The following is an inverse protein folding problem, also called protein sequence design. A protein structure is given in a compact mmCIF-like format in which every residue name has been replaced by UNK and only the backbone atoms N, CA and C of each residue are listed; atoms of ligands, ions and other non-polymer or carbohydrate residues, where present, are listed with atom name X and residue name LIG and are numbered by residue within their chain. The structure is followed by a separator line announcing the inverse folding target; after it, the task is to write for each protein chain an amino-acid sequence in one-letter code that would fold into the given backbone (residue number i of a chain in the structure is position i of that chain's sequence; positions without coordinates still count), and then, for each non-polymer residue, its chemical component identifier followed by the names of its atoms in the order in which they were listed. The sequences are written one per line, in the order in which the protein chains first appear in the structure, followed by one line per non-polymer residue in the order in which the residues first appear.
data_IF_118004955612
#
_entry.id   IF_118004955612
#
_cell.length_a   1.000
_cell.length_b   1.000
_cell.length_c   1.000
_cell.angle_alpha   90.00
_cell.angle_beta   90.00
_cell.angle_gamma   90.00
#
_symmetry.space_group_name_H-M   'P 1'
#
loop_
_entity.id
_entity.type
_entity.pdbx_description
1 polymer ?
#
# COMPACT_ATOMS: atom_id res chain seq x y z
N UNK A 1 7.49 11.66 -37.41
CA UNK A 1 7.26 10.59 -36.03
C UNK A 1 7.42 11.04 -34.97
N UNK A 2 6.99 11.11 -33.92
CA UNK A 2 6.49 11.57 -33.28
C UNK A 2 5.46 11.85 -32.33
N UNK A 3 4.22 11.55 -33.14
CA UNK A 3 2.69 11.63 -32.93
C UNK A 3 2.46 10.65 -31.68
N UNK A 4 1.48 11.52 -30.95
CA UNK A 4 0.80 11.52 -29.40
C UNK A 4 -0.29 10.45 -30.10
N UNK A 5 -0.63 9.47 -29.59
CA UNK A 5 -1.76 9.04 -29.47
C UNK A 5 -2.51 8.89 -28.41
N UNK A 6 -3.60 9.61 -27.77
CA UNK A 6 -4.20 9.39 -27.05
C UNK A 6 -5.61 8.31 -26.69
N UNK A 7 -5.15 7.81 -26.06
CA UNK A 7 -6.05 6.66 -25.13
C UNK A 7 -6.67 6.83 -24.45
N UNK A 8 -7.87 6.32 -24.16
CA UNK A 8 -8.07 5.83 -22.14
C UNK A 8 -8.34 4.33 -22.02
N UNK A 9 -7.55 4.47 -20.26
CA UNK A 9 -7.36 2.95 -20.37
C UNK A 9 -8.33 2.06 -20.09
N UNK A 10 -8.76 0.92 -20.39
CA UNK A 10 -10.00 0.01 -20.09
C UNK A 10 -9.34 -1.08 -18.59
N UNK A 11 -8.62 -0.87 -18.51
CA UNK A 11 -7.64 -1.70 -17.04
C UNK A 11 -6.92 -1.07 -16.60
N UNK A 12 -7.35 -1.57 -15.33
CA UNK A 12 -6.22 -0.98 -14.62
C UNK A 12 -4.71 -1.21 -14.10
N UNK A 13 -3.88 -0.93 -14.06
CA UNK A 13 -2.35 -1.32 -14.06
C UNK A 13 -1.89 -1.30 -12.26
N UNK A 14 -1.12 -2.69 -12.13
CA UNK A 14 -0.57 -2.52 -11.11
C UNK A 14 0.87 -3.60 -11.21
N UNK A 15 1.74 -2.69 -10.83
CA UNK A 15 3.11 -2.82 -10.97
C UNK A 15 3.57 -4.39 -10.32
N UNK A 16 3.26 -4.50 -9.16
CA UNK A 16 3.11 -5.92 -8.49
C UNK A 16 3.31 -6.96 -9.05
N UNK A 17 2.68 -7.01 -10.15
CA UNK A 17 2.41 -8.67 -10.95
C UNK A 17 2.44 -7.87 -12.47
N UNK A 18 3.77 -8.01 -13.82
CA UNK A 18 3.36 -8.12 -15.16
C UNK A 18 2.43 -8.92 -15.24
N UNK A 19 1.69 -7.83 -16.49
CA UNK A 19 0.43 -8.40 -16.86
C UNK A 19 0.39 -7.38 -18.25
N UNK A 20 -0.94 -7.36 -18.66
CA UNK A 20 -1.19 -6.55 -20.04
C UNK A 20 -1.74 -5.68 -20.22
N UNK A 21 -2.11 -4.72 -20.83
CA UNK A 21 -2.64 -3.02 -20.84
C UNK A 21 -3.23 -3.19 -21.67
N UNK A 22 -4.66 -2.75 -21.51
CA UNK A 22 -5.49 -1.93 -22.66
C UNK A 22 -5.75 -0.51 -22.66
N UNK A 23 -5.89 -0.37 -23.85
CA UNK A 23 -6.55 1.42 -24.10
C UNK A 23 -7.30 1.71 -25.27
N UNK A 24 -8.05 2.51 -25.29
CA UNK A 24 -9.06 2.55 -26.34
C UNK A 24 -9.12 3.68 -26.87
N UNK A 25 -8.65 4.55 -28.24
CA UNK A 25 -8.42 5.36 -28.50
C UNK A 25 -9.67 6.20 -28.92
N UNK A 26 -10.02 7.37 -28.18
CA UNK A 26 -11.17 8.11 -27.57
C UNK A 26 -11.47 9.28 -28.98
N UNK A 27 -10.49 9.52 -30.05
CA UNK A 27 -10.46 10.28 -31.64
C UNK A 27 -9.65 9.95 -32.27
N UNK A 28 -9.79 9.93 -33.76
CA UNK A 28 -9.80 9.85 -35.07
C UNK A 28 -8.39 10.19 -34.74
N UNK A 29 -6.87 9.22 -35.42
CA UNK A 29 -5.74 9.92 -35.55
C UNK A 29 -5.31 9.98 -36.57
N UNK A 30 -4.99 11.11 -37.43
CA UNK A 30 -4.69 11.64 -39.11
C UNK A 30 -3.05 11.19 -39.09
N UNK A 31 -3.12 11.23 -40.76
CA UNK A 31 -2.23 10.89 -41.32
C UNK A 31 -0.79 11.99 -40.76
N UNK A 32 0.42 12.60 -41.20
CA UNK A 32 1.17 13.45 -40.80
C UNK A 32 0.76 14.50 -41.91
N UNK A 33 0.45 14.61 -42.71
CA UNK A 33 -0.33 15.52 -44.12
C UNK A 33 -1.57 16.14 -43.52
N UNK A 34 -2.50 15.36 -42.38
CA UNK A 34 -3.72 15.38 -42.25
C UNK A 34 -4.95 14.82 -42.65
N UNK A 35 -4.76 14.63 -43.88
CA UNK A 35 -5.64 14.60 -44.93
C UNK A 35 -6.76 12.72 -44.67
N UNK A 36 -5.86 11.98 -44.17
CA UNK A 36 -6.51 10.77 -44.29
C UNK A 36 -6.65 10.12 -42.61
N UNK A 37 -7.88 9.26 -41.76
CA UNK A 37 -7.55 8.77 -40.76
C UNK A 37 -6.87 7.27 -40.84
N UNK A 38 -5.73 7.33 -40.18
CA UNK A 38 -5.10 6.25 -40.23
C UNK A 38 -5.40 5.00 -38.70
N UNK A 39 -5.62 5.88 -37.92
CA UNK A 39 -6.29 4.84 -37.16
C UNK A 39 -7.96 5.63 -36.24
N UNK A 40 -9.02 4.78 -36.58
CA UNK A 40 -10.37 5.44 -36.17
C UNK A 40 -10.74 5.07 -34.52
N UNK A 41 -11.64 6.27 -33.99
CA UNK A 41 -11.86 6.45 -32.75
C UNK A 41 -12.61 4.61 -32.48
N UNK A 42 -12.59 4.45 -31.17
CA UNK A 42 -12.67 2.96 -31.07
C UNK A 42 -11.78 2.07 -30.92
N UNK A 43 -10.61 1.97 -31.81
CA UNK A 43 -9.10 1.49 -32.26
C UNK A 43 -8.60 0.90 -30.35
N UNK A 44 -8.69 -0.32 -30.31
CA UNK A 44 -8.20 -0.93 -29.05
C UNK A 44 -6.61 -1.15 -28.96
N UNK A 45 -5.99 -0.61 -28.64
CA UNK A 45 -4.41 -1.09 -28.34
C UNK A 45 -3.97 -1.28 -26.71
N UNK A 46 -3.32 -2.61 -27.60
CA UNK A 46 -2.58 -3.84 -26.61
C UNK A 46 -1.55 -3.59 -26.19
N UNK A 47 -0.88 -3.68 -24.99
CA UNK A 47 0.36 -3.88 -24.75
C UNK A 47 0.87 -4.75 -23.40
N UNK A 48 2.13 -4.63 -23.14
CA UNK A 48 2.41 -5.56 -21.88
C UNK A 48 3.65 -4.28 -21.03
N UNK A 49 3.40 -4.66 -19.81
CA UNK A 49 4.19 -4.54 -18.34
C UNK A 49 4.86 -5.22 -17.94
N UNK A 50 5.75 -4.82 -17.29
CA UNK A 50 6.78 -5.64 -16.58
C UNK A 50 6.53 -4.86 -15.72
N UNK A 51 6.13 -6.27 -14.23
CA UNK A 51 6.14 -6.13 -12.43
C UNK A 51 7.92 -5.44 -12.57
N UNK A 52 7.83 -5.31 -11.26
CA UNK A 52 9.05 -4.91 -10.79
C UNK A 52 9.83 -3.66 -10.84
N UNK A 53 8.82 -2.84 -10.76
CA UNK A 53 9.70 -1.65 -10.52
C UNK A 53 10.59 -1.44 -9.22
N UNK A 54 12.00 -0.82 -9.83
CA UNK A 54 12.90 -0.96 -8.83
C UNK A 54 12.83 0.25 -8.24
N UNK A 55 13.42 -0.24 -6.48
CA UNK A 55 13.73 0.94 -5.64
C UNK A 55 13.90 2.38 -6.33
N UNK A 56 13.01 3.61 -5.84
CA UNK A 56 12.95 5.11 -6.35
C UNK A 56 12.89 5.11 -7.79
N UNK A 57 12.04 4.32 -8.93
CA UNK A 57 11.09 3.96 -9.75
C UNK A 57 10.02 4.47 -9.69
N UNK A 58 9.32 5.93 -9.79
CA UNK A 58 7.72 6.03 -9.84
C UNK A 58 7.14 5.82 -10.68
N UNK A 59 7.60 4.97 -12.12
CA UNK A 59 6.72 5.05 -13.10
C UNK A 59 6.68 3.64 -13.57
N UNK A 60 5.63 3.33 -14.17
CA UNK A 60 5.58 2.14 -14.95
C UNK A 60 5.66 2.12 -16.39
N UNK A 61 6.95 1.65 -16.62
CA UNK A 61 6.87 1.69 -17.88
C UNK A 61 5.50 0.51 -19.26
N UNK A 62 5.29 1.00 -19.83
CA UNK A 62 4.29 -0.30 -20.62
C UNK A 62 4.48 -0.16 -21.87
N UNK A 63 4.87 -0.81 -22.99
CA UNK A 63 4.67 -1.56 -24.29
C UNK A 63 3.92 -1.81 -25.01
N UNK A 64 3.50 -0.83 -26.11
CA UNK A 64 2.28 -0.93 -27.14
C UNK A 64 2.59 -1.57 -28.20
N UNK A 65 2.12 -3.03 -27.78
CA UNK A 65 2.47 -4.07 -29.38
C UNK A 65 1.64 -4.16 -30.54
N UNK A 66 -0.07 -3.54 -29.92
CA UNK A 66 -0.85 -4.16 -31.53
C UNK A 66 -2.00 -2.82 -31.33
N UNK A 67 -2.33 -2.30 -31.97
CA UNK A 67 -3.39 -1.83 -32.52
C UNK A 67 -4.57 -2.88 -33.26
N UNK A 68 -5.93 -2.52 -32.91
CA UNK A 68 -7.06 -3.58 -33.83
C UNK A 68 -8.19 -2.48 -33.75
N UNK A 69 -8.38 -2.15 -35.25
CA UNK A 69 -9.23 -0.77 -35.27
C UNK A 69 -10.71 -1.61 -35.21
N UNK A 70 -11.73 -0.91 -35.09
CA UNK A 70 -13.06 -1.47 -35.48
C UNK A 70 -13.48 -2.26 -36.05
N UNK A 71 -12.74 -2.15 -37.47
CA UNK A 71 -12.98 -2.75 -38.44
C UNK A 71 -11.93 -3.67 -38.93
N UNK A 72 -11.21 -4.53 -37.57
CA UNK A 72 -10.48 -5.89 -37.57
C UNK A 72 -9.42 -5.61 -38.13
N UNK A 73 -8.81 -4.59 -38.67
CA UNK A 73 -7.14 -4.00 -39.03
C UNK A 73 -6.34 -4.50 -38.00
N UNK A 74 -5.30 -5.10 -37.70
CA UNK A 74 -4.46 -5.32 -36.96
C UNK A 74 -3.38 -4.71 -37.18
N UNK A 75 -2.55 -3.73 -36.57
CA UNK A 75 -1.41 -2.94 -36.62
C UNK A 75 -0.24 -3.27 -35.63
N UNK A 76 0.47 -3.97 -35.97
CA UNK A 76 1.77 -4.23 -35.12
C UNK A 76 2.22 -2.80 -34.57
N UNK A 77 2.34 -2.44 -33.09
CA UNK A 77 3.32 -1.33 -32.93
C UNK A 77 4.30 -2.05 -31.72
N UNK A 78 5.19 -0.69 -31.76
CA UNK A 78 6.81 -0.90 -31.14
C UNK A 78 6.69 0.30 -30.60
N UNK A 79 5.90 0.94 -29.32
CA UNK A 79 6.26 2.33 -29.08
C UNK A 79 6.19 2.06 -27.34
N UNK A 80 6.86 2.54 -26.62
CA UNK A 80 6.71 3.03 -25.28
C UNK A 80 5.51 3.57 -25.07
N UNK A 81 5.31 3.38 -24.37
CA UNK A 81 3.90 4.36 -23.44
C UNK A 81 4.45 5.67 -22.79
N UNK A 82 3.75 6.62 -22.86
CA UNK A 82 4.06 7.83 -22.43
C UNK A 82 2.67 8.52 -21.70
N UNK A 83 2.93 9.76 -20.59
CA UNK A 83 2.18 10.43 -20.15
C UNK A 83 1.67 11.30 -21.13
N UNK A 84 0.85 12.21 -20.36
CA UNK A 84 -0.18 13.69 -20.80
C UNK A 84 0.75 14.46 -21.49
N UNK A 85 2.30 14.92 -20.84
CA UNK A 85 3.34 15.43 -21.19
C UNK A 85 4.34 14.67 -21.97
N UNK A 86 4.22 13.54 -22.45
CA UNK A 86 5.08 13.02 -23.17
C UNK A 86 6.63 12.45 -22.49
N UNK A 87 6.37 12.08 -21.12
CA UNK A 87 7.88 11.76 -20.18
C UNK A 87 7.11 10.13 -20.95
N UNK A 88 8.27 9.42 -20.86
CA UNK A 88 8.27 8.19 -20.85
C UNK A 88 7.16 7.41 -19.80
N UNK A 89 6.27 6.05 -19.76
CA UNK A 89 6.03 5.81 -18.63
C UNK A 89 4.67 6.36 -17.83
N UNK A 90 4.05 5.85 -17.67
CA UNK A 90 2.15 6.66 -16.42
C UNK A 90 3.39 6.49 -14.81
N UNK A 91 2.80 7.65 -14.06
CA UNK A 91 2.61 8.00 -12.84
C UNK A 91 1.45 7.56 -12.37
N UNK A 92 1.49 7.05 -10.75
CA UNK A 92 1.22 6.19 -9.96
C UNK A 92 1.07 6.49 -8.77
N UNK A 93 0.27 5.98 -8.09
CA UNK A 93 0.26 5.76 -6.44
C UNK A 93 1.96 4.47 -6.36
N UNK A 94 2.36 5.20 -5.02
CA UNK A 94 3.72 3.89 -5.04
C UNK A 94 3.45 3.52 -3.57
N UNK A 95 3.19 2.21 -3.40
CA UNK A 95 3.33 1.52 -2.69
C UNK A 95 4.78 0.98 -2.38
N UNK A 96 5.48 1.36 -1.57
CA UNK A 96 6.88 0.87 -0.89
C UNK A 96 6.81 -0.49 -0.37
N UNK A 97 5.81 -0.87 -0.17
CA UNK A 97 5.55 -2.56 0.81
C UNK A 97 6.65 -2.84 2.12
N UNK A 98 6.88 -1.35 2.84
CA UNK A 98 7.54 -1.07 3.56
C UNK A 98 7.19 -1.27 5.15
N UNK A 99 6.00 -2.29 5.35
CA UNK A 99 5.82 -2.52 6.44
C UNK A 99 5.56 -3.87 6.19
N UNK A 100 6.00 -4.40 5.01
CA UNK A 100 5.63 -5.78 4.50
C UNK A 100 6.80 -6.12 4.90
N UNK A 101 7.57 -5.44 4.28
CA UNK A 101 9.42 -5.77 4.23
C UNK A 101 10.22 -5.26 5.66
N UNK A 102 9.52 -4.60 6.34
CA UNK A 102 10.53 -4.38 7.98
C UNK A 102 9.79 -4.27 9.20
N UNK A 103 7.98 -4.77 8.88
CA UNK A 103 6.92 -4.43 10.08
C UNK A 103 7.59 -5.49 11.04
N UNK A 104 7.55 -6.82 10.96
CA UNK A 104 8.06 -8.13 11.45
C UNK A 104 9.52 -7.61 12.70
N UNK A 105 10.36 -7.07 11.89
CA UNK A 105 11.14 -6.85 12.49
C UNK A 105 11.68 -5.62 13.59
N UNK A 106 10.63 -4.62 13.45
CA UNK A 106 10.47 -3.43 14.37
C UNK A 106 9.36 -4.02 15.91
N UNK A 107 8.56 -4.63 15.28
CA UNK A 107 7.66 -5.65 16.41
C UNK A 107 8.64 -6.24 17.30
N UNK A 108 9.50 -6.87 16.92
CA UNK A 108 10.69 -7.82 17.53
C UNK A 108 11.64 -6.64 18.54
N UNK A 109 11.50 -5.70 17.75
CA UNK A 109 12.74 -5.06 18.75
C UNK A 109 12.33 -4.22 19.85
N UNK A 110 10.85 -3.67 19.26
CA UNK A 110 9.51 -2.92 20.69
C UNK A 110 9.69 -3.84 21.76
N UNK A 111 9.18 -5.11 20.99
CA UNK A 111 8.74 -6.27 22.47
C UNK A 111 10.38 -6.28 22.65
N UNK A 112 11.25 -6.87 22.86
CA UNK A 112 12.99 -7.33 22.86
C UNK A 112 12.73 -5.67 23.55
N UNK A 113 13.12 -4.67 23.16
CA UNK A 113 13.60 -3.45 23.83
C UNK A 113 12.35 -3.31 25.27
N UNK A 114 11.45 -3.48 25.26
CA UNK A 114 10.02 -3.31 26.11
C UNK A 114 10.63 -4.41 27.14
N UNK A 115 10.42 -5.82 26.99
CA UNK A 115 11.43 -6.37 27.78
C UNK A 115 12.80 -6.68 28.29
N UNK A 116 13.22 -5.98 27.74
CA UNK A 116 14.90 -6.18 28.14
C UNK A 116 15.42 -4.56 29.04
N UNK A 117 14.46 -4.17 28.47
CA UNK A 117 14.17 -2.51 29.65
C UNK A 117 13.61 -2.52 30.96
N UNK A 118 12.58 -3.70 31.06
CA UNK A 118 11.76 -4.08 31.87
C UNK A 118 12.51 -5.57 33.06
N UNK A 119 13.38 -6.04 32.50
CA UNK A 119 14.03 -7.33 32.66
C UNK A 119 15.27 -7.45 33.41
N UNK A 120 16.01 -6.09 33.73
CA UNK A 120 16.72 -6.04 35.11
C UNK A 120 16.34 -6.39 36.31
N UNK A 121 15.17 -7.31 36.68
CA UNK A 121 14.80 -7.84 37.17
C UNK A 121 14.14 -9.48 36.37
N UNK A 122 14.46 -10.83 36.57
CA UNK A 122 13.86 -11.64 36.19
C UNK A 122 12.53 -11.92 36.42
N UNK A 123 11.74 -11.26 36.23
CA UNK A 123 9.80 -11.67 36.79
C UNK A 123 9.47 -12.45 35.26
N UNK A 124 9.57 -13.67 35.61
CA UNK A 124 8.99 -14.57 34.79
C UNK A 124 7.42 -14.50 34.94
N UNK A 125 6.32 -13.25 35.69
CA UNK A 125 5.36 -13.60 36.10
C UNK A 125 4.49 -12.40 36.13
N UNK A 126 4.69 -11.81 34.69
CA UNK A 126 3.83 -10.75 33.91
C UNK A 126 2.45 -11.30 33.29
N UNK A 127 1.45 -10.63 34.14
CA UNK A 127 0.37 -11.22 33.85
C UNK A 127 -0.57 -10.68 32.54
N UNK A 128 -0.62 -8.96 32.59
CA UNK A 128 -1.41 -7.78 32.02
C UNK A 128 0.06 -6.80 31.49
N UNK A 129 -0.18 -5.91 30.39
CA UNK A 129 0.63 -4.86 30.11
C UNK A 129 -0.55 -4.05 29.09
N UNK A 130 -0.93 -3.20 29.50
CA UNK A 130 -2.10 -1.88 29.76
C UNK A 130 -1.21 -0.64 28.91
N UNK A 131 -1.42 -0.09 27.32
CA UNK A 131 -1.50 1.10 27.41
C UNK A 131 -2.61 2.05 26.92
N UNK A 132 -2.60 3.15 28.18
CA UNK A 132 -3.69 3.93 27.24
C UNK A 132 -3.24 5.49 26.63
N UNK A 133 -2.01 5.38 26.81
CA UNK A 133 -1.71 6.85 26.11
C UNK A 133 -0.49 6.73 25.32
N UNK A 134 0.20 7.10 25.01
CA UNK A 134 1.63 7.21 23.99
C UNK A 134 2.47 7.48 24.91
N UNK A 135 3.69 7.44 25.41
CA UNK A 135 4.91 7.34 26.37
C UNK A 135 4.42 6.38 28.03
N UNK A 136 3.19 6.10 28.04
CA UNK A 136 3.09 5.56 29.19
C UNK A 136 2.41 4.07 28.91
N UNK A 137 3.69 3.07 29.93
CA UNK A 137 3.13 1.67 29.99
C UNK A 137 2.80 1.49 31.39
N UNK A 138 1.76 0.25 31.69
CA UNK A 138 1.54 0.21 32.91
C UNK A 138 1.55 -1.53 32.79
N UNK A 139 1.96 -2.37 33.44
CA UNK A 139 2.43 -3.77 33.64
C UNK A 139 1.69 -3.81 35.04
N UNK A 140 0.94 -4.94 34.90
CA UNK A 140 0.51 -6.28 36.43
C UNK A 140 1.63 -7.55 36.49
N UNK A 141 2.01 -6.90 38.00
CA UNK A 141 2.64 -8.40 38.00
C UNK A 141 2.25 -9.07 39.65
N UNK A 142 2.93 -10.20 40.13
CA UNK A 142 1.77 -10.43 41.43
C UNK A 142 2.50 -9.56 42.43
N UNK A 143 3.21 -8.15 42.78
CA UNK A 143 3.25 -7.11 43.54
C UNK A 143 2.50 -6.63 43.40
N UNK A 144 1.85 -6.30 42.09
CA UNK A 144 0.74 -5.00 41.71
C UNK A 144 1.19 -4.37 40.57
N UNK A 145 0.39 -3.75 40.42
CA UNK A 145 0.07 -2.53 39.01
C UNK A 145 1.40 -1.56 39.11
N UNK A 146 2.04 -1.58 38.07
CA UNK A 146 3.51 -0.51 38.01
C UNK A 146 3.19 0.23 36.71
N UNK A 147 3.64 1.76 36.92
CA UNK A 147 3.01 2.68 35.49
C UNK A 147 5.05 2.65 35.40
N UNK A 148 5.09 2.57 34.10
CA UNK A 148 6.91 2.79 33.24
C UNK A 148 6.37 4.06 32.27
N UNK A 149 7.11 4.54 32.34
CA UNK A 149 7.35 6.31 31.22
C UNK A 149 8.42 5.73 29.93
N UNK A 150 8.10 5.34 28.64
CA UNK A 150 8.65 5.04 27.40
C UNK A 150 8.43 6.14 26.88
N UNK A 151 9.25 7.20 26.76
CA UNK A 151 9.10 7.88 25.80
C UNK A 151 9.22 7.67 24.40
N UNK A 152 9.70 7.03 24.47
CA UNK A 152 9.89 6.04 22.77
C UNK A 152 8.95 5.72 22.37
N UNK A 153 7.82 5.54 22.73
CA UNK A 153 6.31 4.91 22.48
C UNK A 153 5.48 5.68 21.90
N UNK A 154 5.88 6.24 20.97
CA UNK A 154 4.34 7.74 20.28
C UNK A 154 3.68 6.64 20.08
N UNK A 155 2.96 7.50 19.11
CA UNK A 155 1.42 7.09 18.85
C UNK A 155 1.74 6.54 17.40
N UNK A 156 2.50 6.95 16.83
CA UNK A 156 2.98 6.18 15.55
C UNK A 156 3.62 4.87 15.38
N UNK A 157 3.80 4.85 16.33
CA UNK A 157 4.53 3.35 17.27
C UNK A 157 3.67 2.72 17.49
N UNK A 158 2.46 3.24 18.28
CA UNK A 158 1.17 2.29 18.40
C UNK A 158 0.45 2.24 17.19
N UNK A 159 0.53 3.20 16.40
CA UNK A 159 -0.32 2.40 15.39
C UNK A 159 0.25 1.44 14.40
N UNK A 160 1.73 1.37 14.65
CA UNK A 160 2.16 0.65 13.64
C UNK A 160 2.00 -0.91 14.36
N UNK A 161 2.29 -0.72 15.81
CA UNK A 161 1.76 -2.06 16.61
C UNK A 161 0.28 -2.60 16.06
N UNK A 162 -0.19 -2.12 16.00
CA UNK A 162 -2.08 -2.49 15.59
C UNK A 162 -2.41 -2.69 14.30
N UNK A 163 -1.27 -1.99 13.26
CA UNK A 163 -1.72 -2.93 11.98
C UNK A 163 -0.28 -4.07 11.67
N UNK A 164 -0.07 -4.40 12.61
CA UNK A 164 0.91 -6.09 12.33
C UNK A 164 -0.27 -6.65 13.15
N UNK A 165 -0.54 -6.93 14.62
CA UNK A 165 -1.90 -7.69 14.51
C UNK A 165 -2.64 -7.76 13.71
N UNK A 166 -3.09 -6.90 13.12
CA UNK A 166 -4.63 -6.87 12.01
C UNK A 166 -4.20 -7.64 11.07
N UNK A 167 -2.72 -7.40 10.44
CA UNK A 167 -2.05 -7.80 9.60
C UNK A 167 -2.61 -9.77 10.01
N UNK A 168 -1.35 -9.70 10.98
CA UNK A 168 -1.02 -11.27 10.95
C UNK A 168 -2.37 -12.01 11.69
N UNK A 169 -3.72 -11.24 11.85
CA UNK A 169 -4.71 -12.18 12.18
C UNK A 169 -5.54 -11.89 10.83
N UNK A 170 -5.03 -11.13 9.90
CA UNK A 170 -6.00 -11.48 8.67
C UNK A 170 -7.42 -10.60 9.29
N UNK A 171 -7.61 -9.74 10.42
CA UNK A 171 -8.43 -8.82 11.32
C UNK A 171 -8.23 -7.08 10.54
N UNK A 172 -9.35 -6.76 10.02
CA UNK A 172 -9.46 -5.16 10.12
C UNK A 172 -10.15 -4.40 10.69
N UNK A 173 -9.30 -3.48 11.71
CA UNK A 173 -9.40 -2.69 12.03
C UNK A 173 -9.13 -0.85 11.82
N UNK A 174 -10.44 -0.10 11.77
CA UNK A 174 -10.45 1.49 11.36
C UNK A 174 -11.51 1.56 12.39
N UNK A 175 -11.91 3.29 12.06
CA UNK A 175 -12.84 4.06 12.80
C UNK A 175 -13.51 3.43 12.93
N UNK A 176 -14.39 2.80 12.13
CA UNK A 176 -15.30 1.98 11.55
C UNK A 176 -15.74 1.03 12.83
N UNK A 177 -14.25 0.18 12.30
CA UNK A 177 -14.25 -0.94 13.39
C UNK A 177 -13.24 -0.96 14.52
N UNK A 178 -13.46 -0.36 15.39
CA UNK A 178 -12.36 0.37 16.31
C UNK A 178 -11.52 -0.53 17.48
N UNK A 179 -12.52 -2.12 17.37
CA UNK A 179 -12.28 -2.92 18.03
C UNK A 179 -11.50 -4.45 17.28
N UNK A 180 -10.21 -4.98 17.93
CA UNK A 180 -10.03 -5.54 17.21
C UNK A 180 -9.09 -6.40 18.71
N UNK A 181 -9.65 -7.71 18.96
CA UNK A 181 -8.96 -8.91 19.30
C UNK A 181 -8.47 -10.35 19.24
N UNK A 182 -7.01 -10.50 19.65
CA UNK A 182 -5.97 -11.72 19.26
C UNK A 182 -5.57 -12.22 19.77
N UNK A 183 -4.94 -13.40 19.06
CA UNK A 183 -4.33 -13.87 19.77
C UNK A 183 -2.49 -14.36 19.45
N UNK A 184 -2.10 -13.83 19.89
CA UNK A 184 -0.14 -14.07 18.88
C UNK A 184 0.14 -15.50 19.11
N UNK A 185 1.61 -15.51 18.34
CA UNK A 185 1.96 -16.56 18.05
C UNK A 185 2.54 -17.45 19.01
N UNK A 186 2.86 -16.74 20.56
CA UNK A 186 3.52 -16.91 21.32
C UNK A 186 2.08 -17.52 22.57
N UNK A 187 1.00 -17.65 21.87
CA UNK A 187 -0.31 -18.16 22.56
C UNK A 187 -1.01 -16.72 23.58
N UNK A 188 -0.29 -15.75 23.63
CA UNK A 188 -0.85 -14.90 24.46
C UNK A 188 -1.68 -14.14 23.77
N UNK A 189 -2.77 -13.08 24.53
CA UNK A 189 -3.76 -12.46 23.75
C UNK A 189 -3.63 -10.94 23.86
N UNK A 190 -4.11 -10.15 23.02
CA UNK A 190 -4.00 -8.76 23.01
C UNK A 190 -5.56 -8.23 22.48
N UNK A 191 -5.97 -7.38 23.28
CA UNK A 191 -6.87 -6.23 22.71
C UNK A 191 -6.34 -4.98 22.29
N UNK A 192 -7.35 -4.46 21.34
CA UNK A 192 -6.75 -3.24 20.59
C UNK A 192 -7.76 -2.65 20.89
N UNK A 193 -8.03 -1.33 21.12
CA UNK A 193 -9.11 -0.66 21.16
C UNK A 193 -8.87 1.22 20.71
N UNK A 194 -9.31 1.32 18.96
CA UNK A 194 -8.87 2.67 18.55
C UNK A 194 -9.85 3.80 18.90
N UNK A 195 -9.61 4.88 19.17
CA UNK A 195 -10.41 5.80 19.51
C UNK A 195 -11.69 6.15 18.46
N UNK A 196 -12.93 5.92 18.52
CA UNK A 196 -13.62 6.25 17.11
C UNK A 196 -13.65 8.16 17.59
N UNK A 197 -13.82 8.07 15.65
CA UNK A 197 -14.51 9.39 15.98
C UNK A 197 -15.63 10.17 15.89
N UNK A 198 -16.02 9.81 17.33
CA UNK A 198 -17.32 10.25 17.85
C UNK A 198 -17.45 11.64 17.78
N UNK A 199 -18.18 12.86 16.79
CA UNK A 199 -17.98 14.08 17.44
C UNK A 199 -18.22 14.51 18.69
N UNK A 200 -17.43 15.12 19.33
CA UNK A 200 -17.71 15.98 20.69
C UNK A 200 -18.60 16.66 20.32
N UNK A 201 -20.10 15.55 21.43
CA UNK A 201 -21.22 16.54 21.97
C UNK A 201 -20.69 17.33 22.81
N UNK A 202 -20.57 18.66 22.61
CA UNK A 202 -20.34 19.43 23.67
C UNK A 202 -22.05 19.47 23.88
N UNK A 203 -21.69 19.57 25.56
CA UNK A 203 -23.24 19.72 26.47
C UNK A 203 -23.13 20.94 26.33
#
# INVERSE_FOLDING_TARGET
MGTSIPCIFETALNSDQPGFASCVINRDILSDNGRVVLLDKGTQVVGEYRGGIKQRQSRLFVLWTRAKTPNGVIIPLASPATDSLGRAGFDGNINTHWWERFGSSLLLTVIDGATTSLTNKNDENLFEIVINRPGEVIVGDPNGWQTHILKELTYGELEGIVKVVAAYTTQKISVENPVLSATLPNNERIQIVMPSLQPIRSV
#
